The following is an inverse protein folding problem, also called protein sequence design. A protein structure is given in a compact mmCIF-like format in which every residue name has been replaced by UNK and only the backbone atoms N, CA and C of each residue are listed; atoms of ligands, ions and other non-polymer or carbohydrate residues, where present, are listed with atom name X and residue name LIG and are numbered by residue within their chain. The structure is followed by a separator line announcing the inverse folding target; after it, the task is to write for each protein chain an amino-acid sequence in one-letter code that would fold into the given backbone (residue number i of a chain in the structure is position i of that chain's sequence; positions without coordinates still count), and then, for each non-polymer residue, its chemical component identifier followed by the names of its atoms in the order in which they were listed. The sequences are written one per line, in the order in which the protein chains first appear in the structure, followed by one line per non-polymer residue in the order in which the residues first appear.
data_IF_526759185575
#
_entry.id   IF_526759185575
#
_cell.length_a   1.000
_cell.length_b   1.000
_cell.length_c   1.000
_cell.angle_alpha   90.00
_cell.angle_beta   90.00
_cell.angle_gamma   90.00
#
_symmetry.space_group_name_H-M   'P 1'
#
loop_
_entity.id
_entity.type
_entity.pdbx_description
1 polymer ?
#
# COMPACT_ATOMS: atom_id res chain seq x y z
N UNK A 1 -38.84 -1.43 22.66
CA UNK A 1 -37.84 -0.31 22.87
C UNK A 1 -36.46 -0.49 23.42
N UNK A 2 -36.27 -1.50 24.05
CA UNK A 2 -35.41 -2.09 24.52
C UNK A 2 -33.78 -2.71 23.22
N UNK A 3 -34.64 -3.11 21.78
CA UNK A 3 -33.54 -3.39 20.79
C UNK A 3 -33.02 -2.67 20.11
N UNK A 4 -33.88 -1.49 20.23
CA UNK A 4 -33.57 -0.06 19.43
C UNK A 4 -32.46 0.91 19.62
N UNK A 5 -31.62 0.82 20.95
CA UNK A 5 -30.81 1.43 21.86
C UNK A 5 -29.76 0.83 21.56
N UNK A 6 -29.42 -0.71 21.54
CA UNK A 6 -27.85 -1.41 21.02
C UNK A 6 -27.85 -1.19 19.58
N UNK A 7 -28.84 -0.84 18.55
CA UNK A 7 -28.24 -0.58 17.52
C UNK A 7 -27.82 0.42 17.65
N UNK A 8 -28.12 1.90 17.97
CA UNK A 8 -27.60 2.79 17.66
C UNK A 8 -26.36 3.26 18.53
N UNK A 9 -25.99 2.55 19.30
CA UNK A 9 -24.64 2.13 20.53
C UNK A 9 -23.36 1.80 19.26
N UNK A 10 -23.56 0.69 18.48
CA UNK A 10 -22.98 0.26 17.16
C UNK A 10 -22.18 1.48 16.08
N UNK A 11 -23.10 2.54 15.83
CA UNK A 11 -23.21 3.47 14.96
C UNK A 11 -22.17 4.64 15.58
N UNK A 12 -21.60 4.32 16.78
CA UNK A 12 -20.83 5.77 17.45
C UNK A 12 -19.62 5.15 17.89
N UNK A 13 -19.23 3.85 17.28
CA UNK A 13 -17.66 3.61 17.47
C UNK A 13 -16.97 3.87 15.96
N UNK A 14 -17.73 4.35 15.01
CA UNK A 14 -16.50 4.71 13.51
C UNK A 14 -15.84 5.82 14.62
N UNK A 15 -14.64 6.20 14.85
CA UNK A 15 -13.72 7.10 14.71
C UNK A 15 -13.33 7.82 13.79
N UNK A 16 -12.28 8.87 13.73
CA UNK A 16 -11.83 9.50 12.50
C UNK A 16 -11.17 8.33 12.21
N UNK A 17 -11.17 8.37 10.33
CA UNK A 17 -10.38 7.74 9.80
C UNK A 17 -9.02 8.39 8.98
N UNK A 18 -7.96 8.39 9.39
CA UNK A 18 -6.89 9.02 8.86
C UNK A 18 -6.15 8.11 7.49
N UNK A 19 -5.70 9.00 6.44
CA UNK A 19 -5.23 8.78 5.19
C UNK A 19 -4.20 9.34 5.31
N UNK A 20 -2.65 8.98 5.21
CA UNK A 20 -1.51 9.39 4.98
C UNK A 20 -1.38 9.30 3.52
N UNK A 21 -1.33 10.59 2.70
CA UNK A 21 -1.25 10.91 1.43
C UNK A 21 0.41 11.52 0.79
N UNK A 22 1.28 10.78 0.41
CA UNK A 22 2.28 11.32 -0.19
C UNK A 22 2.59 12.10 -1.80
N UNK A 23 2.95 13.32 -1.46
CA UNK A 23 2.92 14.31 -3.04
C UNK A 23 4.93 14.26 -3.10
N UNK A 24 5.19 14.30 -4.47
CA UNK A 24 6.24 13.64 -4.98
C UNK A 24 6.40 15.19 -5.48
N UNK A 25 7.27 16.17 -4.86
CA UNK A 25 7.78 17.21 -5.56
C UNK A 25 8.76 17.07 -6.71
N UNK A 26 8.97 17.85 -7.87
CA UNK A 26 9.84 17.51 -9.11
C UNK A 26 11.56 17.87 -8.07
N UNK A 27 12.57 17.35 -8.72
CA UNK A 27 13.56 18.15 -8.29
C UNK A 27 13.93 19.02 -8.94
N UNK A 28 14.78 20.09 -8.72
CA UNK A 28 15.37 21.45 -9.32
C UNK A 28 16.46 20.91 -10.67
N UNK A 29 17.40 20.00 -10.58
CA UNK A 29 18.10 19.40 -11.63
C UNK A 29 17.43 19.06 -12.46
N UNK A 30 17.92 18.74 -13.92
CA UNK A 30 17.81 18.52 -14.94
C UNK A 30 17.63 16.83 -14.90
N UNK A 31 19.25 16.38 -14.37
CA UNK A 31 19.23 15.13 -14.22
C UNK A 31 18.56 14.80 -13.15
N UNK A 32 18.19 15.12 -12.48
CA UNK A 32 17.22 15.05 -11.34
C UNK A 32 15.93 14.65 -11.45
N UNK A 33 15.17 15.59 -12.79
CA UNK A 33 14.14 15.16 -13.12
C UNK A 33 13.97 14.15 -14.30
N UNK A 34 15.10 13.75 -14.95
CA UNK A 34 15.13 12.61 -15.26
C UNK A 34 15.30 11.27 -14.77
N UNK A 35 15.92 11.55 -14.03
CA UNK A 35 15.51 10.23 -12.59
C UNK A 35 14.41 10.38 -11.88
N UNK A 36 13.53 11.49 -11.44
CA UNK A 36 12.26 10.97 -10.71
C UNK A 36 11.50 10.82 -11.66
N UNK A 37 11.76 11.15 -13.44
CA UNK A 37 10.72 10.18 -14.57
C UNK A 37 10.88 8.66 -14.75
N UNK A 38 12.36 8.19 -14.94
CA UNK A 38 12.52 6.87 -14.38
C UNK A 38 12.21 6.31 -13.47
N UNK A 39 12.07 6.32 -12.05
CA UNK A 39 11.95 6.41 -10.57
C UNK A 39 9.90 5.92 -10.97
N UNK A 40 9.00 6.71 -11.57
CA UNK A 40 7.80 6.99 -11.85
C UNK A 40 7.80 5.85 -12.92
N UNK A 41 8.29 5.71 -13.75
CA UNK A 41 7.83 4.74 -14.86
C UNK A 41 8.31 2.79 -14.16
N UNK A 42 9.07 2.62 -13.41
CA UNK A 42 9.86 2.23 -12.72
C UNK A 42 8.66 1.33 -11.62
N UNK A 43 8.20 2.13 -10.89
CA UNK A 43 6.99 2.14 -10.00
C UNK A 43 5.95 1.86 -10.32
N UNK A 44 5.29 2.47 -11.63
CA UNK A 44 4.61 1.69 -12.35
C UNK A 44 4.35 0.29 -12.85
N UNK A 45 5.19 0.28 -13.32
CA UNK A 45 5.71 -1.31 -13.88
C UNK A 45 6.20 -2.20 -12.65
N UNK A 46 6.57 -1.90 -11.63
CA UNK A 46 6.37 -2.69 -10.55
C UNK A 46 5.01 -2.90 -9.94
N UNK A 47 4.24 -2.14 -10.03
CA UNK A 47 2.50 -1.84 -9.12
C UNK A 47 1.95 -2.88 -10.29
N UNK A 48 2.22 -3.03 -11.86
CA UNK A 48 1.82 -3.69 -12.79
C UNK A 48 2.13 -5.16 -13.18
N UNK A 49 3.23 -5.52 -12.33
CA UNK A 49 3.95 -6.82 -12.23
C UNK A 49 3.30 -7.54 -11.01
N UNK A 50 2.53 -6.62 -9.46
CA UNK A 50 1.59 -6.83 -8.75
C UNK A 50 0.25 -7.33 -9.30
N UNK A 51 -0.24 -6.63 -9.76
CA UNK A 51 -1.58 -6.88 -10.21
C UNK A 51 -1.48 -7.85 -10.91
N UNK A 52 -0.57 -8.22 -12.20
CA UNK A 52 -0.46 -10.01 -13.03
C UNK A 52 -0.33 -10.98 -12.44
N UNK A 53 0.48 -10.96 -11.52
CA UNK A 53 0.87 -11.80 -10.39
C UNK A 53 -0.01 -11.94 -9.42
N UNK A 54 -0.77 -11.16 -8.97
CA UNK A 54 -2.57 -11.50 -8.64
C UNK A 54 -3.28 -12.18 -9.12
N UNK A 55 -3.65 -11.75 -10.12
CA UNK A 55 -4.45 -12.35 -11.50
C UNK A 55 -4.25 -13.65 -11.76
N UNK A 56 -2.83 -14.12 -11.81
CA UNK A 56 -2.35 -15.39 -12.37
C UNK A 56 -2.58 -16.07 -11.14
N UNK A 57 -2.43 -15.41 -9.75
CA UNK A 57 -2.68 -16.43 -8.26
C UNK A 57 -4.52 -16.76 -8.15
N UNK A 58 -5.35 -15.84 -8.67
CA UNK A 58 -6.83 -15.88 -8.93
C UNK A 58 -6.53 -16.86 -9.30
N UNK A 59 -5.82 -17.76 -10.67
CA UNK A 59 -6.32 -18.90 -11.86
C UNK A 59 -6.12 -19.67 -11.48
N UNK A 60 -6.72 -20.57 -11.30
CA UNK A 60 -6.42 -22.04 -10.57
C UNK A 60 -6.09 -23.09 -11.93
N UNK A 61 -6.44 -22.59 -13.26
CA UNK A 61 -5.70 -23.03 -14.36
C UNK A 61 -4.43 -22.75 -14.96
N UNK A 62 -3.69 -21.85 -14.39
CA UNK A 62 -2.66 -20.92 -14.78
C UNK A 62 -1.25 -21.21 -13.87
N UNK A 63 -0.54 -22.33 -14.43
CA UNK A 63 1.02 -22.26 -13.83
C UNK A 63 1.35 -22.03 -12.29
N UNK A 64 1.54 -23.23 -11.59
CA UNK A 64 2.41 -23.46 -10.62
C UNK A 64 3.43 -23.65 -10.11
N UNK A 65 3.82 -22.11 -10.05
CA UNK A 65 4.99 -21.35 -9.60
C UNK A 65 4.21 -20.13 -8.82
N UNK A 66 4.10 -20.85 -7.50
CA UNK A 66 3.03 -19.81 -6.85
C UNK A 66 4.10 -19.53 -6.14
N UNK A 67 5.10 -18.45 -6.40
CA UNK A 67 5.39 -17.41 -5.32
C UNK A 67 4.14 -16.62 -5.07
N UNK A 68 3.29 -16.96 -4.02
CA UNK A 68 2.41 -15.97 -3.36
C UNK A 68 2.75 -14.95 -3.13
N UNK A 69 2.29 -14.05 -2.56
CA UNK A 69 2.32 -13.12 -1.68
C UNK A 69 2.75 -13.09 -0.09
N UNK A 70 2.70 -14.47 -0.41
CA UNK A 70 3.27 -15.35 1.09
C UNK A 70 4.89 -15.24 0.98
N UNK A 71 5.00 -14.05 1.46
CA UNK A 71 6.84 -13.78 2.59
C UNK A 71 7.29 -14.97 2.37
N UNK A 72 8.43 -14.96 0.76
CA UNK A 72 8.78 -15.66 0.71
C UNK A 72 9.77 -15.94 -0.34
N UNK A 73 10.82 -14.80 -0.63
CA UNK A 73 11.67 -14.67 -1.61
C UNK A 73 11.20 -13.39 -2.35
N UNK A 74 11.96 -12.34 -1.84
CA UNK A 74 13.05 -12.12 -1.67
C UNK A 74 13.69 -10.91 -0.33
N UNK A 75 14.21 -11.67 0.69
CA UNK A 75 14.82 -11.10 1.46
C UNK A 75 13.69 -11.26 3.32
N UNK A 76 14.07 -11.82 3.38
CA UNK A 76 13.19 -12.50 5.48
C UNK A 76 14.31 -11.75 6.05
N UNK A 77 13.28 -10.50 6.41
CA UNK A 77 13.13 -9.94 8.09
C UNK A 77 12.19 -11.11 8.69
N UNK A 78 12.20 -11.91 9.57
CA UNK A 78 11.76 -12.85 10.30
C UNK A 78 10.67 -12.16 11.10
N UNK A 79 9.36 -12.81 11.22
CA UNK A 79 8.49 -12.72 12.38
C UNK A 79 7.18 -13.24 12.07
N UNK A 80 6.51 -14.01 13.31
CA UNK A 80 6.17 -15.16 13.98
C UNK A 80 5.20 -15.67 12.78
N UNK A 81 5.15 -17.06 12.64
CA UNK A 81 4.78 -17.85 12.00
C UNK A 81 2.70 -18.71 12.45
N UNK A 82 2.15 -17.73 12.60
CA UNK A 82 0.74 -18.45 13.29
C UNK A 82 -0.59 -17.45 12.49
N UNK A 83 -0.47 -16.99 11.42
CA UNK A 83 -1.25 -16.62 10.66
C UNK A 83 -1.39 -16.12 9.07
N UNK A 84 -1.06 -17.20 8.15
CA UNK A 84 -0.62 -17.47 6.95
C UNK A 84 -2.05 -18.33 6.56
N UNK A 85 -3.00 -17.11 6.00
CA UNK A 85 -4.21 -17.26 5.32
C UNK A 85 -3.74 -18.01 3.84
N UNK A 86 -3.64 -18.94 3.59
CA UNK A 86 -3.17 -20.05 1.95
C UNK A 86 -3.92 -19.27 1.07
N UNK A 87 -3.19 -18.78 0.08
CA UNK A 87 -4.20 -17.43 -0.57
C UNK A 87 -4.42 -16.47 -0.91
N UNK A 88 -3.15 -15.24 0.25
CA UNK A 88 -3.84 -14.00 -0.31
C UNK A 88 -2.97 -13.58 -1.49
N UNK A 89 -3.73 -13.41 -2.29
CA UNK A 89 -3.61 -13.50 -3.88
C UNK A 89 -3.61 -11.35 -3.99
N UNK A 90 -3.86 -10.71 -2.45
CA UNK A 90 -3.50 -9.85 -2.81
C UNK A 90 -2.21 -8.80 -3.16
N UNK A 91 -2.58 -7.75 -4.04
CA UNK A 91 -1.50 -7.01 -4.49
C UNK A 91 -0.65 -6.20 -3.83
N UNK A 92 -1.81 -5.97 -2.78
CA UNK A 92 -1.58 -4.80 -1.70
C UNK A 92 -0.17 -4.70 -1.27
N UNK A 93 0.59 -5.27 -0.67
CA UNK A 93 1.40 -5.34 0.15
C UNK A 93 2.79 -5.29 -0.81
N UNK A 94 2.77 -6.09 -2.11
CA UNK A 94 3.66 -5.47 -3.34
C UNK A 94 3.47 -4.11 -3.66
N UNK A 95 2.12 -3.91 -3.79
CA UNK A 95 2.40 -2.26 -4.67
C UNK A 95 2.56 -1.18 -3.18
N UNK A 96 2.72 -1.93 -2.04
CA UNK A 96 3.04 -1.12 -0.47
C UNK A 96 4.66 -0.76 -0.90
N UNK A 97 4.98 -1.95 -0.71
CA UNK A 97 6.59 -2.13 -1.41
C UNK A 97 6.91 -1.16 -2.25
N UNK A 98 6.29 -1.55 -4.13
CA UNK A 98 6.98 -0.61 -4.85
C UNK A 98 6.88 0.67 -4.30
N UNK A 99 5.61 1.54 -3.98
CA UNK A 99 5.40 2.54 -3.52
C UNK A 99 6.57 3.29 -2.84
N UNK A 100 6.58 2.53 -1.36
CA UNK A 100 7.50 2.95 -0.70
C UNK A 100 9.11 2.89 -1.19
N UNK A 101 10.05 2.01 -1.83
CA UNK A 101 10.89 2.01 -2.65
C UNK A 101 10.95 3.63 -3.74
N UNK A 102 9.63 3.75 -4.23
CA UNK A 102 10.17 5.02 -5.29
C UNK A 102 9.84 6.06 -4.98
N UNK A 103 9.40 6.15 -3.37
CA UNK A 103 9.31 7.45 -2.41
C UNK A 103 10.25 8.02 -2.27
N UNK A 104 11.39 6.62 -1.88
CA UNK A 104 13.32 6.39 -1.43
C UNK A 104 14.15 6.65 -2.36
N UNK A 105 13.53 6.41 -3.66
CA UNK A 105 14.40 6.88 -4.96
C UNK A 105 14.09 8.39 -5.30
N UNK A 106 13.12 8.35 -5.35
CA UNK A 106 12.42 9.74 -5.39
C UNK A 106 13.38 10.75 -4.94
N UNK A 107 13.67 10.68 -3.22
CA UNK A 107 14.39 11.40 -2.55
C UNK A 107 15.84 11.45 -3.13
N UNK A 108 16.48 10.18 -3.26
CA UNK A 108 17.58 9.99 -3.83
C UNK A 108 17.89 10.43 -4.83
N UNK A 109 17.03 10.74 -5.99
CA UNK A 109 17.09 11.66 -7.81
C UNK A 109 17.28 13.33 -7.09
N UNK A 110 16.74 13.78 -5.73
CA UNK A 110 16.95 15.08 -5.76
C UNK A 110 15.35 15.58 -5.63
N UNK A 111 14.59 14.80 -5.73
CA UNK A 111 13.09 15.46 -5.13
C UNK A 111 13.13 15.38 -3.43
N UNK A 112 11.86 16.03 -3.92
CA UNK A 112 10.74 15.80 -2.25
C UNK A 112 9.70 15.23 -1.99
N UNK A 113 9.38 14.71 -1.01
CA UNK A 113 8.32 13.72 -0.47
C UNK A 113 7.86 14.37 1.19
N UNK A 114 6.65 14.82 0.52
CA UNK A 114 6.00 15.81 1.16
C UNK A 114 4.16 14.34 1.80
N UNK A 115 4.86 13.96 3.14
CA UNK A 115 3.89 13.73 3.94
C UNK A 115 2.47 14.28 4.34
N UNK A 116 1.40 14.12 3.76
CA UNK A 116 0.28 14.67 4.44
C UNK A 116 -0.89 14.00 4.86
N UNK A 117 -1.49 13.92 6.41
CA UNK A 117 -2.28 12.57 6.79
C UNK A 117 -2.97 13.32 6.73
N UNK A 118 -4.52 13.34 5.69
CA UNK A 118 -5.85 13.67 6.27
C UNK A 118 -6.80 13.02 7.12
N UNK A 119 -7.29 13.13 7.28
CA UNK A 119 -8.94 12.57 7.72
C UNK A 119 -10.10 12.48 6.50
N UNK A 120 -10.17 11.08 6.58
CA UNK A 120 -10.84 10.88 5.15
C UNK A 120 -12.53 10.29 5.46
N UNK A 121 -12.55 10.48 6.94
CA UNK A 121 -13.97 10.08 7.44
C UNK A 121 -14.39 10.27 8.77
N UNK A 122 -15.17 10.80 9.31
CA UNK A 122 -16.05 10.75 10.72
C UNK A 122 -14.91 11.80 11.76
N UNK A 123 -14.13 12.91 10.64
CA UNK A 123 -13.22 13.73 11.34
C UNK A 123 -13.60 14.51 12.53
N UNK A 124 -15.09 14.65 12.17
CA UNK A 124 -16.01 15.65 13.16
C UNK A 124 -15.92 15.04 14.70
N UNK A 125 -15.76 13.70 15.02
CA UNK A 125 -15.38 13.07 16.06
C UNK A 125 -13.72 12.71 16.88
N UNK A 126 -13.58 13.74 17.89
CA UNK A 126 -13.13 13.43 18.97
C UNK A 126 -12.25 12.78 19.16
N UNK A 127 -10.69 12.65 18.78
CA UNK A 127 -9.94 10.81 19.12
C UNK A 127 -10.18 10.78 20.95
N UNK A 128 -10.81 9.42 20.71
CA UNK A 128 -11.21 8.67 22.09
C UNK A 128 -9.65 8.33 22.82
#
# INVERSE_FOLDING_TARGET
MKRLVLLALVLAACGPTYRTNYTLNEPATESGRLCSSNVIVMSNTCVENCRQMARSCYNPGGFHTSIGYGRGGYGGWGYNQSLLDERDCSPRQCEENCLASARAAHVRCGGTVTEETVCTANCDKAPR
#
